data_IF_698224275714
#
_entry.id   IF_698224275714
#
_cell.length_a   1.000
_cell.length_b   1.000
_cell.length_c   1.000
_cell.angle_alpha   90.00
_cell.angle_beta   90.00
_cell.angle_gamma   90.00
#
_symmetry.space_group_name_H-M   'P 1'
#
loop_
_entity.id
_entity.type
_entity.pdbx_description
1 polymer ?
#
# COMPACT_ATOMS: atom_id res chain seq x y z
N UNK A 1 13.52 -12.25 18.95
CA UNK A 1 13.88 -11.96 17.65
C UNK A 1 14.46 -10.67 17.20
N UNK A 2 15.95 -10.13 16.72
CA UNK A 2 16.46 -9.13 16.70
C UNK A 2 16.11 -8.29 15.66
N UNK A 3 15.96 -6.98 15.05
CA UNK A 3 15.37 -6.65 13.52
C UNK A 3 16.88 -6.90 12.59
N UNK A 4 17.77 -7.10 12.77
CA UNK A 4 18.46 -8.07 12.10
C UNK A 4 18.15 -9.26 11.59
N UNK A 5 17.30 -10.17 12.51
CA UNK A 5 17.13 -11.82 12.13
C UNK A 5 15.49 -11.28 11.22
N UNK A 6 14.92 -10.37 11.60
CA UNK A 6 13.37 -10.61 11.35
C UNK A 6 13.50 -9.73 9.69
N UNK A 7 14.58 -8.82 9.44
CA UNK A 7 14.87 -8.82 8.14
C UNK A 7 15.60 -9.69 7.29
N UNK A 8 16.00 -10.43 7.89
CA UNK A 8 16.57 -11.59 7.21
C UNK A 8 15.62 -12.86 7.08
N UNK A 9 14.82 -12.94 7.45
CA UNK A 9 13.37 -14.30 7.44
C UNK A 9 12.11 -13.23 6.64
N UNK A 10 12.40 -12.13 6.81
CA UNK A 10 11.39 -11.74 5.79
C UNK A 10 11.46 -10.75 4.64
N UNK A 11 13.02 -10.76 4.43
CA UNK A 11 13.57 -10.28 3.27
C UNK A 11 13.50 -8.79 3.08
N UNK A 12 12.87 -8.54 4.40
CA UNK A 12 12.60 -6.63 4.38
C UNK A 12 13.83 -5.97 5.14
N UNK A 13 13.98 -5.25 4.31
CA UNK A 13 15.10 -3.72 4.91
C UNK A 13 14.77 -3.40 6.24
N UNK A 14 16.02 -3.38 6.89
CA UNK A 14 15.92 -2.97 8.73
C UNK A 14 15.39 -1.52 8.45
N UNK A 15 15.47 -0.58 7.44
CA UNK A 15 15.01 0.96 7.29
C UNK A 15 13.42 0.64 6.90
N UNK A 16 12.89 -0.22 6.61
CA UNK A 16 11.17 -0.36 6.07
C UNK A 16 10.83 -0.70 7.35
N UNK A 17 11.13 -2.12 7.98
CA UNK A 17 11.07 -2.49 9.19
C UNK A 17 11.30 -1.52 10.67
N UNK A 18 11.55 -0.27 10.30
CA UNK A 18 11.45 0.49 11.50
C UNK A 18 10.66 1.41 11.15
N UNK A 19 10.70 1.53 9.43
CA UNK A 19 9.41 2.49 9.40
C UNK A 19 7.88 1.87 9.62
N UNK A 20 7.97 0.77 9.50
CA UNK A 20 6.71 -0.35 10.44
C UNK A 20 6.26 -0.29 11.53
N UNK A 21 7.14 0.27 12.16
CA UNK A 21 7.75 0.62 13.60
C UNK A 21 7.17 1.92 13.80
N UNK A 22 7.00 2.94 13.38
CA UNK A 22 6.69 4.36 13.69
C UNK A 22 5.58 4.37 13.37
N UNK A 23 4.65 3.51 12.24
CA UNK A 23 3.79 3.96 11.60
C UNK A 23 2.30 2.61 12.74
N UNK A 24 3.28 2.23 13.79
CA UNK A 24 2.45 1.56 14.59
C UNK A 24 1.48 0.40 14.09
N UNK A 25 2.58 -0.42 13.05
CA UNK A 25 2.43 -1.84 12.46
C UNK A 25 3.06 -3.01 13.09
N UNK A 26 4.29 -2.57 13.54
CA UNK A 26 5.25 -3.65 14.41
C UNK A 26 5.58 -2.98 15.77
N UNK A 27 5.32 -3.61 16.77
CA UNK A 27 5.46 -3.80 17.69
C UNK A 27 6.64 -3.76 18.46
N UNK A 28 7.56 -3.63 18.34
CA UNK A 28 8.78 -4.18 19.29
C UNK A 28 8.53 -4.47 20.70
N UNK A 29 9.24 -5.46 21.40
CA UNK A 29 8.85 -5.47 23.34
C UNK A 29 10.14 -4.72 23.39
N UNK A 30 10.79 -4.18 24.25
CA UNK A 30 12.11 -3.85 25.18
C UNK A 30 12.35 -5.36 25.94
N UNK A 31 13.83 -5.78 26.01
CA UNK A 31 13.99 -6.71 26.72
C UNK A 31 15.64 -6.00 26.97
N UNK A 32 15.61 -5.37 28.30
CA UNK A 32 16.58 -4.67 28.69
C UNK A 32 17.07 -3.50 28.09
N UNK A 33 18.19 -3.53 27.37
CA UNK A 33 18.68 -2.35 26.27
C UNK A 33 18.55 -2.48 25.44
N UNK A 34 17.55 -4.19 24.68
CA UNK A 34 17.85 -4.26 23.29
C UNK A 34 15.99 -3.89 23.10
N UNK A 35 15.61 -4.06 21.34
CA UNK A 35 14.17 -4.48 21.46
C UNK A 35 14.12 -5.61 20.85
N UNK A 36 13.54 -6.05 21.03
CA UNK A 36 12.62 -7.66 20.29
C UNK A 36 11.56 -7.90 19.87
N UNK A 37 11.27 -8.69 18.81
CA UNK A 37 10.16 -8.93 18.01
C UNK A 37 9.52 -10.33 18.56
N UNK A 38 8.29 -10.29 18.73
CA UNK A 38 8.01 -11.69 18.74
C UNK A 38 7.66 -12.33 17.42
N UNK A 39 8.04 -13.81 17.81
CA UNK A 39 7.97 -15.02 16.76
C UNK A 39 7.33 -14.85 15.77
N UNK A 40 5.77 -14.42 15.71
CA UNK A 40 4.83 -14.79 14.67
C UNK A 40 5.48 -12.90 14.71
N UNK A 41 6.12 -12.15 14.28
CA UNK A 41 6.78 -10.71 13.67
C UNK A 41 6.67 -10.94 12.14
N UNK A 42 7.45 -11.85 11.56
CA UNK A 42 7.48 -12.46 10.21
C UNK A 42 6.05 -12.54 9.30
N UNK A 43 5.32 -13.43 10.13
CA UNK A 43 3.81 -13.23 10.03
C UNK A 43 3.37 -12.34 9.86
N UNK A 44 3.28 -10.89 10.55
CA UNK A 44 2.52 -10.06 10.64
C UNK A 44 3.09 -8.69 9.42
N UNK A 45 4.66 -9.42 9.07
CA UNK A 45 5.44 -8.08 7.79
C UNK A 45 4.68 -8.86 6.77
N UNK A 46 4.95 -10.04 6.64
CA UNK A 46 3.77 -10.82 5.63
C UNK A 46 2.16 -9.84 5.17
N UNK A 47 1.61 -9.71 6.16
CA UNK A 47 0.31 -9.42 6.07
C UNK A 47 0.55 -7.81 5.69
N UNK A 48 1.41 -7.21 6.48
CA UNK A 48 1.29 -5.66 6.25
C UNK A 48 1.72 -5.63 4.52
N UNK A 49 2.69 -6.50 4.37
CA UNK A 49 3.44 -6.89 2.95
C UNK A 49 1.91 -6.84 1.92
N UNK A 50 1.36 -7.77 2.30
CA UNK A 50 -0.24 -8.06 1.34
C UNK A 50 -1.21 -7.11 1.04
N UNK A 51 -1.21 -6.36 2.59
CA UNK A 51 -2.34 -4.93 2.29
C UNK A 51 -1.10 -3.88 1.07
N UNK A 52 0.16 -3.59 1.66
CA UNK A 52 0.46 -2.79 0.66
C UNK A 52 0.09 -2.60 -0.60
N UNK A 53 0.78 -4.03 -1.05
CA UNK A 53 0.18 -4.52 -2.26
C UNK A 53 -0.75 -4.56 -2.95
N UNK A 54 -2.39 -4.65 -1.90
CA UNK A 54 -3.18 -4.18 -2.37
C UNK A 54 -3.53 -2.81 -2.49
N UNK A 55 -2.81 -2.19 -2.11
CA UNK A 55 -3.27 -0.52 -2.41
C UNK A 55 -3.46 -0.04 -1.11
N UNK A 56 -3.88 -0.65 0.08
CA UNK A 56 -4.42 0.10 1.36
C UNK A 56 -3.37 0.92 2.17
N UNK A 57 -3.71 1.54 2.58
CA UNK A 57 -2.81 3.03 3.17
C UNK A 57 -2.54 2.60 4.21
N UNK A 58 -1.21 2.86 5.24
CA UNK A 58 -0.36 1.92 6.32
C UNK A 58 -1.25 2.46 7.17
N UNK A 59 -2.38 3.19 7.67
CA UNK A 59 -3.33 4.10 8.65
C UNK A 59 -4.45 2.87 8.45
N UNK A 60 -5.37 2.88 7.09
CA UNK A 60 -6.11 1.61 7.35
C UNK A 60 -5.63 0.54 7.88
N UNK A 61 -4.59 -0.32 7.53
CA UNK A 61 -3.54 -1.00 7.45
C UNK A 61 -3.66 -1.73 9.12
N UNK A 62 -3.06 -0.63 9.81
CA UNK A 62 -3.41 -0.45 11.28
C UNK A 62 -4.41 -0.99 12.02
N UNK A 63 -5.40 -0.33 11.37
CA UNK A 63 -7.06 -0.52 11.83
C UNK A 63 -7.32 -1.94 11.29
N UNK A 64 -6.97 -2.90 10.68
CA UNK A 64 -7.13 -3.82 9.82
C UNK A 64 -6.34 -5.39 10.70
N UNK A 65 -4.76 -4.72 10.52
CA UNK A 65 -4.08 -5.69 11.16
C UNK A 65 -4.93 -6.50 12.73
N UNK A 66 -5.13 -5.95 13.75
CA UNK A 66 -5.80 -6.83 14.83
C UNK A 66 -6.77 -7.98 14.52
N UNK A 67 -7.49 -7.63 12.98
CA UNK A 67 -8.59 -8.72 12.88
C UNK A 67 -7.85 -9.55 12.31
N UNK A 68 -6.63 -9.85 11.99
CA UNK A 68 -5.72 -10.96 11.17
C UNK A 68 -5.63 -11.98 12.40
N UNK A 69 -5.80 -13.26 11.97
CA UNK A 69 -5.63 -14.56 12.49
C UNK A 69 -5.10 -15.93 12.01
N UNK A 70 -3.83 -16.14 11.99
CA UNK A 70 -3.23 -17.00 10.94
C UNK A 70 -2.78 -16.75 9.93
N UNK A 71 -2.04 -17.24 9.53
CA UNK A 71 -1.13 -17.72 7.77
C UNK A 71 -1.60 -17.28 7.07
N UNK A 72 -2.87 -16.65 6.57
CA UNK A 72 -4.38 -16.78 5.57
C UNK A 72 -5.11 -15.47 5.83
N UNK A 73 -5.78 -15.28 4.37
CA UNK A 73 -6.45 -14.23 4.61
C UNK A 73 -7.90 -14.34 5.33
N UNK A 74 -7.72 -15.18 6.66
CA UNK A 74 -9.08 -15.19 7.05
C UNK A 74 -9.07 -13.96 8.27
N UNK A 75 -10.10 -12.92 6.92
CA UNK A 75 -10.25 -11.46 7.95
C UNK A 75 -11.92 -11.93 8.63
N UNK A 76 -11.43 -11.37 10.38
CA UNK A 76 -13.11 -11.33 11.19
C UNK A 76 -13.57 -10.38 10.34
N UNK A 77 -14.78 -10.75 10.58
CA UNK A 77 -15.76 -9.13 9.56
C UNK A 77 -15.28 -8.05 10.72
N UNK A 78 -14.65 -7.49 11.70
CA UNK A 78 -14.67 -6.45 12.04
C UNK A 78 -13.82 -5.64 11.09
N UNK A 79 -13.25 -6.21 9.89
CA UNK A 79 -12.94 -5.63 8.77
C UNK A 79 -13.59 -5.52 7.55
N UNK A 80 -14.24 -5.74 7.05
CA UNK A 80 -15.78 -6.22 6.03
C UNK A 80 -16.15 -4.63 5.03
N UNK A 81 -16.21 -4.22 6.29
CA UNK A 81 -16.59 -2.84 6.29
C UNK A 81 -15.54 -1.87 5.28
N UNK A 82 -14.95 -1.90 6.35
CA UNK A 82 -12.95 -0.71 6.08
C UNK A 82 -13.02 -1.26 4.52
N UNK A 83 -13.18 -2.47 4.51
CA UNK A 83 -11.98 -2.56 3.15
C UNK A 83 -12.93 -2.39 1.75
N UNK A 84 -14.34 -2.76 1.93
CA UNK A 84 -15.64 -2.58 1.49
C UNK A 84 -15.34 -0.84 0.89
N UNK A 85 -15.08 -0.48 2.08
CA UNK A 85 -15.08 1.20 1.80
C UNK A 85 -13.64 1.46 1.16
N UNK A 86 -12.80 1.04 1.42
CA UNK A 86 -11.28 1.13 0.33
C UNK A 86 -11.70 0.65 -0.96
N UNK A 87 -12.28 -0.39 -1.11
CA UNK A 87 -12.58 -0.65 -2.84
C UNK A 87 -13.29 -0.52 -3.42
N UNK A 88 -14.40 0.15 -2.62
CA UNK A 88 -15.24 1.64 -3.79
C UNK A 88 -14.76 2.55 -3.88
N UNK A 89 -13.63 3.19 -3.05
CA UNK A 89 -12.78 4.18 -3.48
C UNK A 89 -11.64 4.04 -4.62
N UNK A 90 -11.10 2.90 -4.70
CA UNK A 90 -10.66 2.34 -5.53
C UNK A 90 -11.51 2.51 -7.07
N UNK A 91 -12.76 1.69 -6.87
CA UNK A 91 -12.84 1.63 -7.98
C UNK A 91 -13.53 3.08 -8.84
N UNK A 92 -13.82 4.37 -7.89
CA UNK A 92 -14.33 5.97 -7.97
C UNK A 92 -13.07 6.08 -8.90
N UNK A 93 -12.22 5.87 -7.87
CA UNK A 93 -10.77 6.37 -8.78
C UNK A 93 -10.23 5.97 -10.06
N UNK A 94 -10.59 4.53 -9.89
CA UNK A 94 -10.54 3.97 -11.49
C UNK A 94 -11.37 4.64 -12.72
N UNK A 95 -13.33 4.78 -12.28
CA UNK A 95 -13.95 5.64 -12.87
C UNK A 95 -13.19 6.59 -13.50
N UNK A 96 -12.69 7.59 -12.62
CA UNK A 96 -12.28 9.29 -13.04
C UNK A 96 -11.24 8.91 -13.92
N UNK A 97 -10.08 8.43 -14.03
CA UNK A 97 -8.96 8.11 -14.20
C UNK A 97 -9.63 7.70 -16.05
N UNK A 98 -10.49 6.44 -15.67
CA UNK A 98 -10.93 5.92 -17.23
C UNK A 98 -11.55 7.24 -18.12
N UNK A 99 -12.40 8.29 -17.22
CA UNK A 99 -13.23 9.55 -18.24
C UNK A 99 -11.89 10.35 -18.74
N UNK A 100 -10.66 10.47 -17.90
CA UNK A 100 -10.22 11.58 -18.05
C UNK A 100 -9.16 11.16 -19.05
N UNK A 101 -8.63 9.63 -19.06
CA UNK A 101 -8.12 9.07 -20.17
C UNK A 101 -9.15 8.89 -21.57
N UNK A 102 -10.53 8.84 -21.26
CA UNK A 102 -11.62 9.25 -22.54
C UNK A 102 -11.36 10.55 -23.56
N UNK A 103 -11.14 11.63 -22.37
CA UNK A 103 -11.46 13.00 -22.45
C UNK A 103 -9.96 13.16 -23.73
N UNK A 104 -8.59 12.72 -22.69
CA UNK A 104 -7.38 13.00 -23.70
C UNK A 104 -7.69 12.32 -24.95
N UNK A 105 -8.14 11.10 -25.26
CA UNK A 105 -8.12 10.27 -26.10
C UNK A 105 -9.06 11.46 -27.43
N UNK A 106 -9.91 11.77 -27.00
CA UNK A 106 -11.16 12.43 -27.83
C UNK A 106 -10.12 14.11 -28.59
N UNK A 107 -9.39 14.39 -27.63
CA UNK A 107 -8.73 15.68 -27.78
C UNK A 107 -7.48 15.07 -28.77
N UNK A 108 -6.60 14.09 -28.35
CA UNK A 108 -5.79 13.56 -29.80
C UNK A 108 -6.72 13.54 -30.91
N UNK A 109 -7.35 11.92 -30.97
CA UNK A 109 -8.15 11.92 -32.30
C UNK A 109 -8.84 13.02 -33.55
N UNK A 110 -9.19 14.27 -32.42
CA UNK A 110 -9.73 15.89 -33.12
C UNK A 110 -8.97 16.25 -34.25
N UNK A 111 -7.72 16.00 -34.15
CA UNK A 111 -6.73 16.10 -34.82
C UNK A 111 -6.08 17.29 -34.98
N UNK A 112 -4.93 17.87 -35.76
CA UNK A 112 -3.91 17.94 -34.85
C UNK A 112 -4.07 19.28 -33.98
N UNK A 113 -3.47 19.30 -32.91
CA UNK A 113 -2.83 20.70 -31.95
C UNK A 113 -1.79 21.36 -33.09
N UNK A 114 -2.77 22.49 -33.34
CA UNK A 114 -1.84 23.50 -34.49
C UNK A 114 -0.76 23.80 -33.88
N UNK A 115 0.23 22.84 -34.10
CA UNK A 115 1.66 23.46 -34.35
C UNK A 115 1.44 24.42 -35.19
N UNK A 116 2.07 25.67 -34.51
CA UNK A 116 2.13 26.45 -35.51
C UNK A 116 2.87 26.49 -37.15
N UNK A 117 2.66 26.52 -38.05
CA UNK A 117 2.92 26.55 -39.56
C UNK A 117 4.02 27.98 -39.76
N UNK A 118 4.46 28.63 -39.11
CA UNK A 118 5.35 29.55 -39.83
C UNK A 118 6.43 28.89 -40.74
N UNK A 119 5.29 28.77 -41.48
CA UNK A 119 6.08 29.08 -43.18
C UNK A 119 6.17 30.60 -43.45
N UNK A 120 7.60 31.25 -43.53
CA UNK A 120 7.74 32.71 -43.60
C UNK A 120 7.96 32.50 -44.97
N UNK A 121 7.27 33.24 -45.50
CA UNK A 121 7.79 33.20 -46.83
C UNK A 121 9.21 34.52 -46.92
N UNK A 122 9.72 34.28 -47.46
CA UNK A 122 10.93 35.14 -48.90
C UNK A 122 11.69 34.13 -49.31
#
# INVERSE_FOLDING_TARGET
>A
MKIGELARLTGVSPRLLRYYEEQGLLMPRRVGTHRSYADDAPEVVGHIRAFLGAGLPTRVIREVLPCVEGPGPALHGCVARTLEEQLRGLDDRIAGLQDSRSALAGLLEAGPLRTGSRASAA
#
